data_IF_653115290634
#
_entry.id   IF_653115290634
#
_cell.length_a   1.000
_cell.length_b   1.000
_cell.length_c   1.000
_cell.angle_alpha   90.00
_cell.angle_beta   90.00
_cell.angle_gamma   90.00
#
_symmetry.space_group_name_H-M   'P 1'
#
loop_
_entity.id
_entity.type
_entity.pdbx_description
1 polymer ?
#
# COMPACT_ATOMS: atom_id res chain seq x y z
N UNK A 1 -2.94 -28.68 -13.40
CA UNK A 1 -2.29 -27.26 -13.11
C UNK A 1 -2.97 -27.02 -12.58
N UNK A 2 -3.47 -26.83 -10.75
CA UNK A 2 -4.54 -26.29 -10.19
C UNK A 2 -4.21 -24.42 -10.63
N UNK A 3 -4.84 -23.73 -11.22
CA UNK A 3 -5.25 -22.50 -11.18
C UNK A 3 -5.45 -22.02 -9.79
N UNK A 4 -4.48 -21.41 -8.63
CA UNK A 4 -4.99 -20.72 -7.63
C UNK A 4 -5.07 -19.52 -7.23
N UNK A 5 -6.73 -19.26 -7.92
CA UNK A 5 -6.59 -17.52 -7.87
C UNK A 5 -7.12 -17.31 -6.74
N UNK A 6 -5.60 -16.72 -5.93
CA UNK A 6 -5.99 -15.98 -5.00
C UNK A 6 -6.65 -14.46 -4.63
N UNK A 7 -7.56 -14.04 -4.06
CA UNK A 7 -8.38 -13.11 -4.25
C UNK A 7 -8.01 -12.26 -3.36
N UNK A 8 -7.28 -11.02 -3.42
CA UNK A 8 -6.54 -10.15 -2.23
C UNK A 8 -7.10 -8.65 -2.16
N UNK A 9 -7.58 -8.20 -0.88
CA UNK A 9 -7.79 -7.16 -0.57
C UNK A 9 -6.78 -6.30 -0.07
N UNK A 10 -7.02 -4.94 -0.78
CA UNK A 10 -6.24 -4.04 0.28
C UNK A 10 -7.29 -3.08 0.81
N UNK A 11 -6.56 -3.11 2.10
CA UNK A 11 -7.26 -1.39 3.10
C UNK A 11 -5.99 -0.65 3.22
N UNK A 12 -6.47 0.74 2.96
CA UNK A 12 -5.33 2.27 3.34
C UNK A 12 -5.93 2.25 4.91
N UNK A 13 -4.83 1.68 5.70
CA UNK A 13 -5.21 2.02 6.86
C UNK A 13 -4.43 3.57 7.51
N UNK A 14 -3.83 3.75 6.93
CA UNK A 14 -2.96 5.44 6.86
C UNK A 14 -3.34 6.27 5.75
N UNK A 15 -4.29 7.24 5.87
CA UNK A 15 -5.07 8.49 4.73
C UNK A 15 -3.20 9.05 4.93
N UNK A 16 -2.75 9.34 3.13
CA UNK A 16 -1.66 10.65 3.38
C UNK A 16 -2.82 11.68 3.82
N UNK A 17 -2.30 12.64 4.12
CA UNK A 17 -3.46 14.03 4.15
C UNK A 17 -2.95 15.24 3.45
N UNK A 18 -1.34 15.47 3.87
CA UNK A 18 -0.35 16.59 3.07
C UNK A 18 0.81 16.11 2.79
N UNK A 19 1.50 16.99 2.06
CA UNK A 19 2.93 16.69 2.06
C UNK A 19 3.51 17.83 1.50
N UNK A 20 5.06 18.40 1.12
CA UNK A 20 5.81 19.67 1.22
C UNK A 20 6.07 19.52 -0.32
N UNK A 21 6.30 20.41 -1.05
CA UNK A 21 6.76 19.76 -2.16
C UNK A 21 8.28 19.66 -2.30
N UNK A 22 9.08 18.78 -2.83
CA UNK A 22 10.33 19.01 -3.21
C UNK A 22 11.10 19.31 -4.03
N UNK A 23 12.07 20.18 -4.14
CA UNK A 23 12.31 20.81 -5.00
C UNK A 23 13.77 19.71 -5.23
N UNK A 24 14.56 20.54 -6.02
CA UNK A 24 15.84 19.83 -6.65
C UNK A 24 17.09 19.11 -5.34
N UNK A 25 16.73 19.48 -4.14
CA UNK A 25 17.59 19.94 -3.22
C UNK A 25 17.55 19.01 -2.00
N UNK A 26 18.09 18.74 -0.89
CA UNK A 26 18.22 17.58 0.07
C UNK A 26 16.70 18.00 1.32
N UNK A 27 16.37 19.09 1.64
CA UNK A 27 15.63 19.41 2.14
C UNK A 27 13.50 18.50 1.86
N UNK A 28 14.23 17.42 1.69
CA UNK A 28 12.52 16.48 1.08
C UNK A 28 12.13 16.28 2.55
N UNK A 29 10.82 16.24 2.33
CA UNK A 29 9.64 16.08 3.40
C UNK A 29 9.33 14.92 2.64
N UNK A 30 8.85 13.94 3.22
CA UNK A 30 7.60 12.65 2.81
C UNK A 30 6.12 13.28 3.04
N UNK A 31 5.18 12.72 2.71
CA UNK A 31 3.87 12.69 2.28
C UNK A 31 4.14 12.72 3.96
N UNK A 32 2.95 13.40 4.52
CA UNK A 32 2.79 13.31 5.96
C UNK A 32 1.35 12.77 6.38
N UNK A 33 0.54 12.28 6.99
CA UNK A 33 1.29 10.80 7.66
C UNK A 33 1.74 9.86 6.14
N UNK A 34 2.82 9.38 6.34
CA UNK A 34 3.32 8.03 5.91
C UNK A 34 2.14 6.74 5.37
N UNK A 35 1.81 6.58 4.02
CA UNK A 35 0.76 5.70 3.70
C UNK A 35 0.78 4.35 4.07
N UNK A 36 -0.08 3.70 5.15
CA UNK A 36 -0.16 2.37 5.22
C UNK A 36 -0.86 1.82 4.83
N UNK A 37 -1.27 0.77 3.94
CA UNK A 37 -1.84 -0.33 3.32
C UNK A 37 -1.67 -1.71 4.05
N UNK A 38 -2.34 -1.97 4.70
CA UNK A 38 -2.79 -3.53 4.16
C UNK A 38 -3.28 -4.56 3.37
N UNK A 39 -2.72 -5.75 3.58
CA UNK A 39 -2.89 -6.80 2.39
C UNK A 39 -3.54 -7.81 3.48
N UNK A 40 -4.69 -8.48 2.38
CA UNK A 40 -5.53 -9.53 3.37
C UNK A 40 -5.42 -10.96 1.80
N UNK A 41 -4.75 -11.79 1.89
CA UNK A 41 -4.62 -12.51 0.78
C UNK A 41 -5.88 -13.60 1.14
N UNK A 42 -7.05 -13.75 0.12
CA UNK A 42 -7.90 -14.61 0.47
C UNK A 42 -7.90 -15.95 -0.38
N UNK A 43 -7.71 -16.93 0.01
CA UNK A 43 -8.04 -18.41 -0.47
C UNK A 43 -9.41 -18.82 -0.70
N UNK A 44 -9.83 -19.37 -1.84
CA UNK A 44 -11.48 -19.35 -2.48
C UNK A 44 -11.16 -20.87 -1.53
N UNK A 45 -10.18 -21.46 -1.37
CA UNK A 45 -9.99 -22.86 -1.21
C UNK A 45 -10.94 -23.35 0.90
N UNK A 46 -10.13 -22.19 1.12
CA UNK A 46 -10.46 -22.25 3.07
C UNK A 46 -11.76 -21.39 3.17
N UNK A 47 -12.83 -21.37 2.03
CA UNK A 47 -14.08 -20.99 2.20
C UNK A 47 -14.89 -22.05 1.35
N UNK A 48 -14.63 -23.35 1.91
CA UNK A 48 -15.59 -24.51 2.19
C UNK A 48 -16.24 -24.07 3.45
N UNK A 49 -17.58 -24.38 3.44
CA UNK A 49 -18.38 -24.38 4.35
C UNK A 49 -18.45 -25.29 5.06
N UNK A 50 -18.63 -25.18 6.65
CA UNK A 50 -18.02 -26.60 7.37
C UNK A 50 -19.21 -27.79 7.00
N UNK A 51 -18.51 -28.84 6.39
CA UNK A 51 -18.99 -29.83 6.16
C UNK A 51 -20.09 -30.74 7.03
N UNK A 52 -21.36 -30.45 6.46
CA UNK A 52 -22.64 -31.10 7.24
C UNK A 52 -22.15 -32.67 7.85
N UNK A 53 -21.18 -33.43 7.18
CA UNK A 53 -20.73 -34.39 7.99
C UNK A 53 -19.78 -34.52 9.02
N UNK A 54 -19.20 -32.97 9.74
CA UNK A 54 -18.66 -32.64 10.93
C UNK A 54 -17.96 -31.20 11.11
N UNK A 55 -19.52 -31.10 11.95
CA UNK A 55 -20.18 -29.78 12.75
C UNK A 55 -18.43 -29.37 13.55
N UNK A 56 -17.84 -30.27 13.84
CA UNK A 56 -16.42 -30.05 14.63
C UNK A 56 -15.43 -29.82 13.99
N UNK A 57 -15.54 -29.80 12.86
CA UNK A 57 -14.24 -29.91 12.05
C UNK A 57 -13.61 -28.23 12.13
N UNK A 58 -13.26 -27.81 12.69
CA UNK A 58 -12.42 -26.57 12.86
C UNK A 58 -11.17 -26.46 11.35
N UNK A 59 -11.89 -26.74 10.61
CA UNK A 59 -11.34 -27.02 8.88
C UNK A 59 -10.23 -25.80 8.20
N UNK A 60 -10.40 -24.73 9.29
CA UNK A 60 -9.53 -23.51 8.57
C UNK A 60 -8.30 -23.65 9.03
N UNK A 61 -7.35 -24.58 9.13
CA UNK A 61 -5.75 -24.64 9.29
C UNK A 61 -5.44 -23.12 9.34
N UNK A 62 -5.13 -22.65 10.57
CA UNK A 62 -4.61 -21.37 10.79
C UNK A 62 -3.14 -20.82 9.63
N UNK A 63 -2.61 -22.08 10.02
CA UNK A 63 -1.08 -22.57 9.83
C UNK A 63 -0.80 -21.83 7.98
N UNK A 64 -2.17 -22.13 6.97
CA UNK A 64 -1.87 -21.57 5.78
C UNK A 64 -2.31 -20.18 5.41
N UNK A 65 -3.00 -19.44 6.32
CA UNK A 65 -3.39 -17.94 6.32
C UNK A 65 -1.46 -17.36 6.58
N UNK A 66 -0.97 -18.06 7.33
CA UNK A 66 0.58 -17.34 7.69
C UNK A 66 1.49 -17.76 6.64
N UNK A 67 1.22 -18.78 5.83
CA UNK A 67 2.45 -19.10 5.12
C UNK A 67 2.24 -17.83 3.81
N UNK A 68 1.30 -17.42 3.36
CA UNK A 68 1.35 -16.06 2.40
C UNK A 68 2.21 -14.82 2.87
N UNK A 69 2.00 -14.66 4.24
CA UNK A 69 2.38 -13.46 4.85
C UNK A 69 4.27 -13.80 4.58
N UNK A 70 4.96 -15.00 4.74
CA UNK A 70 5.74 -15.35 4.52
C UNK A 70 6.72 -15.50 2.83
N UNK A 71 6.12 -14.70 2.08
CA UNK A 71 5.80 -14.91 1.01
C UNK A 71 6.86 -13.44 0.58
N UNK A 72 8.13 -13.59 -0.13
CA UNK A 72 8.78 -12.62 0.08
C UNK A 72 8.41 -11.64 -1.38
N UNK A 73 7.84 -12.32 -2.49
CA UNK A 73 7.48 -11.99 -3.62
C UNK A 73 6.25 -11.06 -3.61
N UNK A 74 5.44 -10.63 -2.92
CA UNK A 74 4.99 -9.39 -2.85
C UNK A 74 5.38 -8.29 -2.57
N UNK A 75 5.52 -7.30 -3.43
CA UNK A 75 5.97 -5.60 -3.16
C UNK A 75 4.66 -4.90 -3.65
N UNK A 76 4.64 -3.56 -3.42
CA UNK A 76 3.60 -2.70 -3.28
C UNK A 76 4.45 -1.33 -4.23
N UNK A 77 3.81 -0.83 -5.51
CA UNK A 77 4.28 0.28 -6.10
C UNK A 77 3.85 1.65 -5.77
N UNK A 78 3.75 2.76 -5.44
CA UNK A 78 3.22 4.28 -5.35
C UNK A 78 3.52 4.45 -6.54
N UNK A 79 2.22 5.11 -7.24
CA UNK A 79 2.02 5.96 -8.12
C UNK A 79 1.09 7.20 -7.83
N UNK A 80 1.82 8.74 -8.27
CA UNK A 80 0.86 9.55 -8.12
C UNK A 80 -0.13 9.71 -9.11
N UNK A 81 -1.96 10.08 -9.05
CA UNK A 81 -2.75 10.16 -9.89
C UNK A 81 -3.56 11.54 -9.51
N UNK A 82 -4.06 12.05 -10.43
CA UNK A 82 -5.54 13.43 -10.41
C UNK A 82 -6.38 12.38 -9.82
N UNK A 83 -6.94 13.59 -8.64
CA UNK A 83 -8.06 13.29 -8.26
C UNK A 83 -9.44 12.88 -8.80
N UNK A 84 -9.61 13.53 -10.05
CA UNK A 84 -10.62 13.95 -10.83
C UNK A 84 -11.00 12.88 -11.63
N UNK A 85 -10.19 12.12 -12.32
CA UNK A 85 -10.12 11.18 -13.01
C UNK A 85 -9.01 9.79 -12.85
N UNK A 86 -8.32 9.95 -11.93
CA UNK A 86 -7.47 8.95 -11.69
C UNK A 86 -6.24 8.73 -12.40
N UNK A 87 -6.12 9.45 -13.67
CA UNK A 87 -4.97 9.81 -14.51
C UNK A 87 -3.49 9.60 -14.06
N UNK A 88 -2.87 8.47 -13.91
CA UNK A 88 -1.47 8.70 -13.75
C UNK A 88 -0.33 9.74 -14.22
N UNK A 89 0.38 9.87 -12.94
CA UNK A 89 1.26 11.23 -13.11
C UNK A 89 2.58 10.41 -13.08
N UNK A 90 3.23 10.04 -14.06
CA UNK A 90 4.43 9.65 -13.89
C UNK A 90 6.01 10.03 -13.81
N UNK A 91 5.64 11.84 -14.81
CA UNK A 91 6.50 12.42 -15.33
C UNK A 91 6.27 13.82 -15.51
N UNK A 92 7.14 14.79 -14.57
CA UNK A 92 7.09 16.15 -14.99
C UNK A 92 6.87 16.50 -16.26
N UNK A 93 6.17 17.85 -16.49
CA UNK A 93 6.07 18.62 -17.35
C UNK A 93 6.73 18.44 -18.57
N UNK A 94 8.39 18.46 -18.04
CA UNK A 94 9.72 18.31 -18.95
C UNK A 94 10.06 17.17 -19.49
N UNK A 95 9.06 16.24 -18.77
CA UNK A 95 9.33 14.62 -19.45
C UNK A 95 10.26 13.75 -19.27
N UNK A 96 11.17 14.24 -18.16
CA UNK A 96 12.76 13.64 -17.79
C UNK A 96 12.59 13.68 -16.31
N UNK A 97 11.71 14.38 -15.62
CA UNK A 97 11.67 14.31 -13.88
C UNK A 97 10.55 13.63 -13.79
N UNK A 98 10.82 12.36 -12.33
CA UNK A 98 9.80 11.87 -12.13
C UNK A 98 9.05 12.85 -11.22
N UNK A 99 7.68 12.78 -11.11
CA UNK A 99 6.75 13.50 -10.38
C UNK A 99 7.10 12.46 -8.70
N UNK A 100 7.84 11.81 -8.32
CA UNK A 100 7.39 11.40 -6.95
C UNK A 100 9.08 10.94 -7.05
N UNK A 101 9.57 11.12 -5.92
CA UNK A 101 10.81 10.91 -5.09
C UNK A 101 11.25 10.22 -3.99
N UNK A 102 12.44 9.80 -3.59
CA UNK A 102 12.47 8.70 -2.72
C UNK A 102 11.77 7.13 -2.90
N UNK A 103 11.18 6.53 -1.86
CA UNK A 103 11.02 5.31 -1.61
C UNK A 103 9.79 5.16 -2.21
N UNK A 104 9.30 4.76 -3.65
CA UNK A 104 7.75 4.16 -4.43
C UNK A 104 7.73 3.16 -4.31
N UNK A 105 8.31 2.10 -3.47
CA UNK A 105 8.22 0.71 -3.67
C UNK A 105 8.09 0.65 -2.30
N UNK A 106 7.31 -0.51 -1.65
CA UNK A 106 7.39 -1.17 -0.78
C UNK A 106 7.26 -2.78 -0.15
N UNK A 107 8.28 -3.26 -0.03
CA UNK A 107 8.08 -4.40 0.69
C UNK A 107 6.76 -5.32 1.19
N UNK A 108 6.35 -6.21 1.50
CA UNK A 108 5.66 -6.69 2.33
C UNK A 108 6.31 -6.62 4.02
N UNK A 109 5.31 -6.41 5.00
CA UNK A 109 5.75 -6.51 6.41
C UNK A 109 4.54 -7.02 6.97
N UNK A 110 5.55 -8.08 8.13
CA UNK A 110 4.75 -8.86 9.25
C UNK A 110 4.16 -8.30 10.12
N UNK A 111 3.47 -7.32 10.82
CA UNK A 111 3.32 -7.02 11.57
C UNK A 111 2.18 -7.07 12.58
N UNK A 112 1.62 -7.65 13.62
CA UNK A 112 0.84 -7.52 14.38
C UNK A 112 -0.38 -6.70 14.09
N UNK A 113 -1.72 -6.74 14.20
CA UNK A 113 -2.52 -5.56 14.16
C UNK A 113 -3.81 -5.52 15.30
N UNK A 114 -2.82 -4.43 15.90
CA UNK A 114 -3.39 -4.02 17.33
C UNK A 114 -4.99 -3.72 17.24
N UNK A 115 -5.49 -3.17 16.16
CA UNK A 115 -6.93 -3.17 15.66
C UNK A 115 -7.89 -4.21 15.33
N UNK A 116 -6.98 -5.59 15.22
CA UNK A 116 -8.07 -6.48 14.71
C UNK A 116 -6.78 -7.44 15.82
N UNK A 117 -7.32 -7.50 17.15
CA UNK A 117 -7.52 -8.62 17.89
C UNK A 117 -5.61 -9.28 17.99
N UNK A 118 -4.43 -8.52 17.57
CA UNK A 118 -3.49 -9.10 17.17
C UNK A 118 -3.41 -10.22 16.42
N UNK A 119 -4.38 -10.33 15.43
CA UNK A 119 -3.89 -11.53 14.51
C UNK A 119 -3.06 -10.50 13.49
N UNK A 120 -2.29 -11.36 13.03
CA UNK A 120 -0.86 -11.02 11.99
C UNK A 120 -1.91 -10.67 10.66
N UNK A 121 -0.83 -9.66 10.12
CA UNK A 121 -1.13 -9.23 8.65
C UNK A 121 -0.10 -8.54 8.05
N UNK A 122 -0.15 -8.16 7.07
CA UNK A 122 0.58 -7.85 5.90
C UNK A 122 0.09 -6.64 5.54
N UNK A 123 1.24 -5.59 5.79
CA UNK A 123 1.75 -4.26 5.52
C UNK A 123 2.50 -3.72 4.55
N UNK A 124 2.15 -3.05 3.71
CA UNK A 124 3.17 -1.76 2.90
C UNK A 124 3.50 -0.64 3.47
N UNK A 125 4.28 -0.30 3.87
CA UNK A 125 4.57 1.42 4.54
C UNK A 125 5.51 2.10 3.62
N UNK A 126 5.11 3.25 3.15
CA UNK A 126 5.50 4.49 2.29
C UNK A 126 6.25 5.30 3.52
N UNK A 127 7.61 5.33 4.02
CA UNK A 127 8.23 6.31 5.46
C UNK A 127 8.43 7.19 4.66
N UNK A 128 8.72 6.87 3.06
CA UNK A 128 10.05 7.77 2.58
C UNK A 128 9.44 8.89 1.19
N UNK A 129 8.18 8.53 0.82
CA UNK A 129 7.81 8.93 -0.02
C UNK A 129 7.09 10.38 -0.44
N UNK A 130 7.80 11.01 -1.28
CA UNK A 130 7.51 12.78 -1.60
C UNK A 130 7.30 13.09 -3.10
N UNK A 131 6.66 14.40 -2.95
CA UNK A 131 6.02 14.70 -4.28
C UNK A 131 6.87 16.07 -4.94
N UNK A 132 7.17 16.24 -6.06
CA UNK A 132 7.91 17.50 -6.34
C UNK A 132 7.34 18.82 -6.98
N UNK A 133 6.01 18.53 -7.15
CA UNK A 133 4.78 19.70 -7.41
C UNK A 133 3.96 19.81 -6.80
N UNK A 134 3.85 21.17 -6.22
CA UNK A 134 2.23 21.95 -5.75
C UNK A 134 1.05 20.82 -6.41
N UNK A 135 0.38 20.48 -5.45
CA UNK A 135 -0.67 20.21 -6.43
C UNK A 135 -2.12 19.33 -6.03
N UNK A 136 -3.02 18.81 -6.23
CA UNK A 136 -4.43 18.24 -5.31
C UNK A 136 -3.87 16.97 -5.76
N UNK A 137 -3.51 15.58 -5.26
CA UNK A 137 -3.42 14.05 -5.81
C UNK A 137 -3.58 12.87 -4.91
N UNK A 138 -3.97 11.78 -5.82
CA UNK A 138 -4.13 10.79 -5.16
C UNK A 138 -3.02 10.24 -5.38
N UNK A 139 -2.85 8.72 -3.98
CA UNK A 139 -1.78 7.78 -4.86
C UNK A 139 -2.33 6.78 -5.00
N UNK A 140 -2.12 5.85 -6.21
CA UNK A 140 -2.70 5.00 -6.58
C UNK A 140 -1.60 3.98 -5.90
N UNK A 141 -2.17 2.99 -5.48
CA UNK A 141 -1.24 1.88 -4.91
C UNK A 141 -1.25 0.04 -5.39
N UNK A 142 -0.25 -0.01 -5.95
CA UNK A 142 -0.37 -1.20 -7.00
C UNK A 142 0.32 -2.15 -6.78
N UNK A 143 -0.59 -3.42 -6.06
CA UNK A 143 0.03 -4.99 -5.32
C UNK A 143 0.88 -5.19 -6.60
N UNK A 144 2.07 -6.08 -6.66
CA UNK A 144 2.48 -6.92 -7.41
C UNK A 144 3.10 -8.30 -6.99
N UNK A 145 2.90 -9.38 -7.68
CA UNK A 145 3.75 -10.73 -6.76
C UNK A 145 4.71 -11.14 -8.53
N UNK A 146 5.67 -11.36 -7.79
CA UNK A 146 6.98 -12.10 -8.41
C UNK A 146 6.60 -13.03 -8.84
N UNK A 147 6.22 -13.97 -9.68
CA UNK A 147 6.33 -15.62 -9.99
C UNK A 147 7.21 -15.71 -10.97
N UNK A 148 8.00 -16.79 -10.64
CA UNK A 148 9.17 -16.67 -11.12
C UNK A 148 10.11 -15.88 -11.72
N UNK A 149 9.86 -15.57 -13.07
CA UNK A 149 10.95 -14.75 -13.82
C UNK A 149 9.96 -13.40 -14.18
N UNK A 150 8.58 -13.70 -14.01
CA UNK A 150 7.77 -12.51 -14.65
C UNK A 150 7.36 -11.43 -12.99
N UNK A 151 7.06 -9.93 -13.23
CA UNK A 151 5.83 -9.74 -12.26
C UNK A 151 4.43 -9.67 -12.18
N UNK A 152 3.69 -10.21 -11.80
CA UNK A 152 2.48 -9.81 -12.11
C UNK A 152 1.34 -8.85 -11.22
N UNK A 153 0.55 -7.99 -11.70
CA UNK A 153 -0.02 -7.10 -11.14
C UNK A 153 -1.26 -7.67 -10.63
N UNK A 154 -1.31 -7.57 -9.14
CA UNK A 154 -2.57 -8.50 -8.78
C UNK A 154 -3.99 -7.57 -8.13
N UNK A 155 -3.85 -6.55 -7.79
CA UNK A 155 -4.80 -5.42 -7.33
C UNK A 155 -4.04 -3.95 -7.74
N UNK A 156 -5.07 -3.12 -7.26
CA UNK A 156 -4.50 -1.82 -6.66
C UNK A 156 -5.82 -0.94 -6.07
N UNK A 157 -5.31 -0.15 -4.98
CA UNK A 157 -6.46 0.67 -4.36
C UNK A 157 -5.70 1.92 -4.69
N UNK A 158 -6.53 3.32 -4.48
CA UNK A 158 -6.37 4.33 -4.23
C UNK A 158 -6.50 5.45 -3.11
N UNK A 159 -5.91 5.75 -2.55
CA UNK A 159 -5.89 6.33 -1.25
C UNK A 159 -7.45 7.73 -1.41
N UNK A 160 -7.45 8.36 -0.46
CA UNK A 160 -8.04 9.46 -0.31
C UNK A 160 -6.79 10.62 -0.97
N UNK A 161 -7.73 11.82 -1.06
CA UNK A 161 -7.04 13.37 -2.38
C UNK A 161 -6.57 13.76 -0.97
N UNK A 162 -5.32 14.25 -1.32
CA UNK A 162 -3.90 15.46 -0.39
C UNK A 162 -3.34 16.31 -1.40
N UNK A 163 -3.29 17.09 -0.41
CA UNK A 163 -2.54 18.54 -0.90
C UNK A 163 -1.52 18.86 -0.79
N UNK A 164 -0.47 18.77 -1.48
CA UNK A 164 0.87 19.20 -1.72
C UNK A 164 1.19 20.72 -1.98
N UNK A 165 1.60 21.29 -0.79
CA UNK A 165 2.20 22.04 -0.55
C UNK A 165 3.12 23.19 -1.35
N UNK A 166 3.50 24.61 -1.08
CA UNK A 166 4.78 25.18 -1.78
C UNK A 166 5.36 25.13 -0.09
N UNK A 167 6.49 25.26 -0.39
CA UNK A 167 7.91 25.22 1.18
C UNK A 167 7.34 26.68 2.04
N UNK A 168 6.64 27.57 1.27
CA UNK A 168 5.91 28.89 2.37
C UNK A 168 4.68 28.42 2.31
N UNK A 169 3.56 27.57 2.31
CA UNK A 169 2.38 27.47 2.87
C UNK A 169 2.17 25.93 3.57
N UNK A 170 3.26 25.18 3.37
CA UNK A 170 3.01 24.10 4.35
C UNK A 170 2.87 24.22 5.83
N UNK A 171 1.79 23.40 6.76
CA UNK A 171 1.52 23.94 7.61
C UNK A 171 2.83 23.56 8.75
N UNK A 172 3.00 22.53 8.47
CA UNK A 172 4.08 21.25 9.31
C UNK A 172 3.78 20.13 8.84
N UNK A 173 4.76 19.14 9.54
CA UNK A 173 4.32 18.12 9.68
C UNK A 173 3.76 17.54 11.09
N UNK A 174 2.30 16.22 10.63
CA UNK A 174 1.52 16.36 11.79
C UNK A 174 2.41 15.48 12.77
N UNK A 175 2.56 15.80 14.00
CA UNK A 175 3.53 15.31 14.91
C UNK A 175 3.41 13.84 15.14
N UNK A 176 4.47 12.89 15.25
CA UNK A 176 4.75 11.54 15.13
C UNK A 176 3.47 11.15 15.66
N UNK A 177 2.44 10.53 15.54
CA UNK A 177 1.34 9.88 16.47
C UNK A 177 1.64 8.49 16.42
N UNK A 178 2.40 7.95 17.59
CA UNK A 178 2.37 7.10 18.24
C UNK A 178 1.01 5.97 17.60
N UNK A 179 1.49 4.85 17.13
CA UNK A 179 0.51 3.80 16.70
C UNK A 179 0.01 4.03 18.07
N UNK A 180 -1.27 4.34 18.79
CA UNK A 180 -1.78 3.89 19.76
C UNK A 180 -3.24 2.63 19.14
#
# INVERSE_FOLDING_TARGET
MFNHHREYDLTVRQEPKQARMCGVGPDRRPIDPPPIIQLRVIDPHTRQPPSPANPDADDADPNYAHSFLQNPYYFMFASLAKPDDDTELHWLKDGKTRCTTGSVVSSLYHLKDSENRNEDAGFFVFPDLSVRTEGSYRLKLSLFEVVSNTVRHCRSIYSAAFYVYTAKKFPGMEGLFSLR
#
